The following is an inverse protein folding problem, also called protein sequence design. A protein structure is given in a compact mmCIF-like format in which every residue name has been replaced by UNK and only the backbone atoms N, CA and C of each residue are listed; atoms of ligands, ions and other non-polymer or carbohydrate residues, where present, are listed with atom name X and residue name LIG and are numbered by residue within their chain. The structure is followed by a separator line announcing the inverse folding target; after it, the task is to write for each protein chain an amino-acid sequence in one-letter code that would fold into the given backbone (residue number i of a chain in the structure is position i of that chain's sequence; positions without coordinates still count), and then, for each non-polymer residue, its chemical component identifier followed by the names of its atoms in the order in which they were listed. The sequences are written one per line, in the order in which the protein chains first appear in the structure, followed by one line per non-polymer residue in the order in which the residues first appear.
data_IF_358910822561
#
_entry.id   IF_358910822561
#
_cell.length_a   1.000
_cell.length_b   1.000
_cell.length_c   1.000
_cell.angle_alpha   90.00
_cell.angle_beta   90.00
_cell.angle_gamma   90.00
#
_symmetry.space_group_name_H-M   'P 1'
#
loop_
_entity.id
_entity.type
_entity.pdbx_description
1 polymer ?
#
# COMPACT_ATOMS: atom_id res chain seq x y z
N UNK A 1 8.52 9.96 -8.30
CA UNK A 1 10.09 9.48 -8.49
C UNK A 1 10.13 8.65 -7.27
N UNK A 2 10.37 7.60 -7.09
CA UNK A 2 10.85 7.05 -5.82
C UNK A 2 12.20 7.07 -5.28
N UNK A 3 12.34 7.35 -4.10
CA UNK A 3 13.64 7.66 -3.68
C UNK A 3 14.26 6.45 -3.12
N UNK A 4 15.32 6.00 -2.60
CA UNK A 4 15.61 4.56 -2.42
C UNK A 4 16.77 4.85 -1.27
N UNK A 5 16.91 4.41 0.11
CA UNK A 5 18.03 4.02 0.98
C UNK A 5 18.38 2.77 1.31
N UNK A 6 19.31 2.17 1.60
CA UNK A 6 19.87 1.11 1.47
C UNK A 6 20.98 1.08 3.00
N UNK A 7 20.19 0.52 4.50
CA UNK A 7 21.19 0.47 5.13
C UNK A 7 20.84 -0.65 6.52
N UNK A 8 21.65 -1.12 6.97
CA UNK A 8 21.60 -2.51 7.85
C UNK A 8 20.76 -3.45 7.34
N UNK A 9 20.87 -3.50 6.17
CA UNK A 9 19.28 -4.85 5.40
C UNK A 9 18.47 -4.28 5.11
N UNK A 10 17.85 -2.90 5.60
CA UNK A 10 16.55 -2.01 5.15
C UNK A 10 16.92 -1.47 4.20
N UNK A 11 16.22 -1.88 2.87
CA UNK A 11 15.56 -0.82 1.99
C UNK A 11 14.11 0.21 2.32
N UNK A 12 14.47 1.68 2.22
CA UNK A 12 14.12 2.51 2.06
C UNK A 12 13.56 2.51 1.26
N UNK A 13 12.18 2.78 0.60
CA UNK A 13 11.39 3.31 -0.46
C UNK A 13 10.60 4.02 -0.09
N UNK A 14 10.86 5.84 -0.78
CA UNK A 14 9.84 7.03 -0.23
C UNK A 14 9.29 7.08 -2.11
N UNK A 15 7.84 7.56 -1.63
CA UNK A 15 6.99 8.23 -2.40
C UNK A 15 7.59 9.57 -2.93
N UNK A 16 7.65 10.37 -3.46
CA UNK A 16 8.43 11.71 -3.42
C UNK A 16 7.93 12.25 -4.89
N UNK A 17 7.01 12.82 -4.72
CA UNK A 17 6.21 13.41 -5.63
C UNK A 17 5.16 14.17 -4.80
N UNK A 18 5.59 15.28 -3.57
CA UNK A 18 5.28 16.36 -2.47
C UNK A 18 4.47 17.14 -3.10
N UNK A 19 4.19 17.87 -4.29
CA UNK A 19 3.57 18.44 -4.99
C UNK A 19 2.36 18.30 -5.08
N UNK A 20 2.19 16.83 -5.32
CA UNK A 20 0.82 16.20 -5.68
C UNK A 20 0.57 15.17 -4.52
N UNK A 21 0.76 15.06 -3.46
CA UNK A 21 0.52 14.46 -2.14
C UNK A 21 0.99 12.87 -2.15
N UNK A 22 1.93 12.85 -3.13
CA UNK A 22 2.25 11.70 -3.44
C UNK A 22 1.58 10.86 -4.28
N UNK A 23 0.52 11.49 -4.58
CA UNK A 23 -0.49 10.15 -5.89
C UNK A 23 0.22 9.95 -7.25
N UNK A 24 -0.02 8.71 -7.58
CA UNK A 24 0.85 8.08 -8.38
C UNK A 24 0.30 7.98 -9.66
N UNK A 25 0.90 8.51 -10.47
CA UNK A 25 1.28 8.82 -11.83
C UNK A 25 1.98 7.74 -12.85
N UNK A 26 1.69 7.71 -13.63
CA UNK A 26 2.23 6.10 -14.31
C UNK A 26 3.30 5.98 -14.07
N UNK A 27 4.75 7.05 -14.12
CA UNK A 27 6.21 6.78 -13.67
C UNK A 27 6.16 6.20 -12.15
N UNK A 28 5.08 7.09 -11.50
CA UNK A 28 5.49 6.67 -10.08
C UNK A 28 5.33 5.17 -9.99
N UNK A 29 3.99 4.25 -10.30
CA UNK A 29 4.11 3.16 -10.63
C UNK A 29 5.15 2.06 -11.29
N UNK A 30 5.60 2.24 -12.34
CA UNK A 30 6.41 1.88 -13.34
C UNK A 30 8.08 1.68 -12.08
N UNK A 31 8.29 3.07 -11.87
CA UNK A 31 9.01 3.37 -10.73
C UNK A 31 9.13 1.76 -9.48
N UNK A 32 8.24 2.32 -8.71
CA UNK A 32 7.61 1.48 -7.18
C UNK A 32 8.09 -0.08 -8.17
N UNK A 33 7.56 -0.74 -8.94
CA UNK A 33 7.46 -1.55 -9.55
C UNK A 33 8.76 -1.94 -9.78
N UNK A 34 9.68 -0.90 -10.25
CA UNK A 34 11.80 -1.73 -11.12
C UNK A 34 12.38 -1.54 -9.12
N UNK A 35 11.85 -0.76 -8.34
CA UNK A 35 12.53 -0.94 -7.28
C UNK A 35 12.22 -2.22 -6.19
N UNK A 36 10.82 -2.40 -6.18
CA UNK A 36 10.58 -3.61 -5.97
C UNK A 36 11.10 -5.08 -6.48
N UNK A 37 10.97 -5.11 -7.42
CA UNK A 37 11.73 -6.07 -8.46
C UNK A 37 13.47 -6.09 -7.62
N UNK A 38 14.26 -4.63 -8.16
CA UNK A 38 15.31 -4.70 -7.84
C UNK A 38 15.55 -5.26 -6.31
N UNK A 39 14.83 -4.72 -5.11
CA UNK A 39 14.76 -5.38 -4.04
C UNK A 39 14.39 -6.74 -3.79
N UNK A 40 13.82 -7.55 -4.23
CA UNK A 40 13.56 -8.73 -4.18
C UNK A 40 14.50 -9.92 -4.67
N UNK A 41 15.51 -9.06 -5.74
CA UNK A 41 16.67 -10.09 -6.29
C UNK A 41 17.32 -9.66 -5.89
N UNK A 42 17.65 -8.67 -4.73
CA UNK A 42 19.29 -8.36 -4.36
C UNK A 42 19.10 -9.24 -2.75
N UNK A 43 20.13 -9.68 -2.79
CA UNK A 43 20.29 -10.98 -1.31
C UNK A 43 20.66 -10.19 -0.09
N UNK A 44 21.66 -8.49 0.12
CA UNK A 44 21.53 -7.95 0.75
C UNK A 44 20.71 -7.25 1.59
N UNK A 45 19.34 -7.23 0.62
CA UNK A 45 18.00 -6.45 1.35
C UNK A 45 17.20 -7.77 2.21
N UNK A 46 17.11 -7.26 3.19
CA UNK A 46 16.63 -8.23 4.07
C UNK A 46 15.04 -7.68 4.66
N UNK A 47 14.65 -6.06 4.61
CA UNK A 47 13.52 -6.11 4.81
C UNK A 47 12.85 -4.58 3.93
N UNK A 48 12.12 -4.37 3.33
CA UNK A 48 11.53 -3.21 2.89
C UNK A 48 10.63 -2.16 3.27
N UNK A 49 11.10 -0.80 3.33
CA UNK A 49 10.45 -0.65 4.26
C UNK A 49 9.33 0.61 3.33
N UNK A 50 8.51 1.06 2.79
CA UNK A 50 7.31 1.67 1.82
C UNK A 50 6.82 3.05 2.63
N UNK A 51 7.60 4.44 2.11
CA UNK A 51 6.89 5.76 3.80
C UNK A 51 6.81 6.56 2.09
N UNK A 52 6.58 8.10 2.45
CA UNK A 52 6.24 8.94 1.62
C UNK A 52 6.84 10.35 1.91
N UNK A 53 7.44 10.92 1.27
CA UNK A 53 8.22 12.09 1.56
C UNK A 53 7.17 13.71 1.90
N UNK A 54 7.51 14.27 2.68
CA UNK A 54 7.20 15.41 3.34
C UNK A 54 5.62 15.06 4.13
N UNK A 55 4.74 15.77 4.50
CA UNK A 55 3.79 15.91 5.49
C UNK A 55 2.28 16.03 5.11
N UNK A 56 2.07 16.22 3.49
CA UNK A 56 0.66 15.88 3.02
C UNK A 56 0.34 14.49 2.72
N UNK A 57 0.80 13.73 2.52
CA UNK A 57 0.21 12.49 2.10
C UNK A 57 1.56 11.44 2.46
N UNK A 58 1.07 9.88 3.13
CA UNK A 58 1.72 9.06 2.25
C UNK A 58 1.85 8.91 0.61
N UNK A 59 0.61 8.51 0.38
CA UNK A 59 0.25 8.76 -0.66
C UNK A 59 -1.38 9.10 -1.13
N UNK A 60 -1.45 9.68 -2.25
CA UNK A 60 -3.06 10.06 -2.17
C UNK A 60 -3.91 9.70 -2.69
N UNK A 61 -3.46 8.53 -3.02
CA UNK A 61 -4.01 7.44 -4.65
C UNK A 61 -3.61 7.37 -5.47
N UNK A 62 -4.34 7.13 -6.51
CA UNK A 62 -4.26 7.43 -8.12
C UNK A 62 -4.03 8.59 -8.78
N UNK A 63 -3.13 9.55 -9.67
CA UNK A 63 -3.56 10.62 -10.21
C UNK A 63 -4.34 10.46 -11.53
N UNK A 64 -5.78 10.11 -11.41
CA UNK A 64 -6.66 10.55 -12.26
C UNK A 64 -6.04 11.90 -13.82
N UNK A 65 -5.79 12.49 -13.07
CA UNK A 65 -5.20 13.24 -14.08
C UNK A 65 -3.87 13.24 -14.95
N UNK A 66 -3.21 12.13 -14.22
CA UNK A 66 -2.42 11.50 -15.62
C UNK A 66 -2.79 10.82 -16.12
N UNK A 67 -3.73 9.97 -16.47
CA UNK A 67 -4.94 9.10 -17.12
C UNK A 67 -5.43 9.58 -18.06
N UNK A 68 -5.89 10.97 -18.01
CA UNK A 68 -6.48 11.99 -18.22
C UNK A 68 -6.96 12.07 -20.17
N UNK A 69 -5.51 11.99 -20.61
CA UNK A 69 -4.78 11.81 -22.25
C UNK A 69 -5.51 10.52 -22.89
N UNK A 70 -5.66 9.44 -22.42
CA UNK A 70 -6.06 8.31 -22.56
C UNK A 70 -7.95 8.51 -22.65
N UNK A 71 -8.72 7.86 -22.94
CA UNK A 71 -10.13 7.39 -22.89
C UNK A 71 -10.28 7.14 -21.16
N UNK A 72 -11.33 7.21 -20.74
CA UNK A 72 -12.08 7.11 -19.07
C UNK A 72 -11.55 5.80 -19.05
N UNK A 73 -12.48 4.18 -19.82
CA UNK A 73 -11.93 3.26 -20.20
C UNK A 73 -10.69 2.88 -20.35
N UNK A 74 -10.18 2.93 -20.86
CA UNK A 74 -8.46 2.88 -21.29
C UNK A 74 -7.50 4.00 -20.31
N UNK A 75 -7.49 4.42 -19.63
CA UNK A 75 -6.93 5.09 -18.80
C UNK A 75 -7.21 4.30 -17.13
N UNK A 76 -8.63 3.54 -16.90
CA UNK A 76 -8.81 2.89 -15.90
C UNK A 76 -8.54 1.51 -16.09
N UNK A 77 -8.46 0.81 -17.28
CA UNK A 77 -7.62 -0.79 -17.47
C UNK A 77 -6.31 -0.47 -17.23
N UNK A 78 -5.81 0.85 -18.08
CA UNK A 78 -3.99 1.20 -17.65
C UNK A 78 -3.79 0.96 -15.68
N UNK A 79 -4.88 1.99 -15.80
CA UNK A 79 -4.34 2.06 -13.82
C UNK A 79 -4.47 0.80 -13.22
N UNK A 80 -5.86 -0.48 -13.26
CA UNK A 80 -5.74 -1.55 -12.94
C UNK A 80 -4.51 -2.49 -12.84
N UNK A 81 -3.94 -2.37 -14.48
CA UNK A 81 -2.83 -3.33 -14.94
C UNK A 81 -1.44 -2.60 -13.55
N UNK A 82 -1.04 -1.52 -13.77
CA UNK A 82 -0.45 -0.53 -13.12
C UNK A 82 -0.66 -1.31 -11.34
N UNK A 83 -1.56 -1.18 -10.99
CA UNK A 83 -1.98 -1.58 -9.54
C UNK A 83 -1.76 -3.07 -9.37
N UNK A 84 -2.40 -4.04 -10.29
CA UNK A 84 -2.38 -5.23 -9.69
C UNK A 84 -0.71 -5.75 -9.87
N UNK A 85 0.40 -5.26 -11.20
CA UNK A 85 1.77 -5.32 -10.79
C UNK A 85 2.40 -4.95 -9.38
N UNK A 86 1.74 -3.91 -9.14
CA UNK A 86 2.39 -3.56 -8.00
C UNK A 86 2.12 -4.09 -6.21
N UNK A 87 0.81 -4.63 -6.52
CA UNK A 87 0.50 -5.58 -5.62
C UNK A 87 0.91 -7.19 -5.60
N UNK A 88 1.07 -7.40 -7.14
CA UNK A 88 1.73 -8.60 -7.07
C UNK A 88 2.98 -8.70 -6.24
N UNK A 89 3.81 -7.86 -6.93
CA UNK A 89 5.21 -7.01 -6.57
C UNK A 89 5.54 -7.44 -4.56
N UNK A 90 3.95 -6.93 -3.97
CA UNK A 90 4.56 -6.83 -2.52
C UNK A 90 3.75 -8.27 -1.85
N UNK A 91 3.03 -8.86 -2.67
CA UNK A 91 2.81 -10.86 -2.17
C UNK A 91 3.09 -10.95 -2.42
N UNK A 92 3.91 -11.08 -3.48
CA UNK A 92 5.03 -12.21 -3.81
C UNK A 92 6.45 -12.24 -3.49
N UNK A 93 6.57 -10.67 -2.71
CA UNK A 93 8.07 -10.60 -1.84
C UNK A 93 7.87 -11.29 -0.85
N UNK A 94 9.43 -12.11 -0.83
CA UNK A 94 9.44 -13.44 -0.01
C UNK A 94 10.00 -12.61 1.20
N UNK A 95 10.21 -11.23 1.14
CA UNK A 95 10.45 -10.46 2.47
C UNK A 95 9.96 -9.37 3.22
N UNK A 96 10.38 -9.50 4.51
CA UNK A 96 9.54 -8.26 5.02
C UNK A 96 9.44 -6.92 4.56
N UNK A 97 7.83 -6.28 4.32
CA UNK A 97 7.76 -5.14 3.99
C UNK A 97 6.59 -4.59 5.24
N UNK A 98 7.09 -2.74 5.07
CA UNK A 98 6.80 -2.53 6.70
C UNK A 98 6.11 -0.91 5.49
N UNK A 99 5.03 -0.63 6.11
CA UNK A 99 4.48 0.87 5.38
C UNK A 99 4.79 1.43 6.60
N UNK A 100 5.47 2.81 6.63
CA UNK A 100 5.88 3.91 7.15
C UNK A 100 4.74 5.24 7.04
N UNK A 101 3.67 5.07 7.79
CA UNK A 101 2.84 5.84 7.00
C UNK A 101 2.53 7.12 7.85
N UNK A 102 3.87 8.17 7.63
CA UNK A 102 3.77 9.55 8.21
C UNK A 102 2.36 10.43 7.98
N UNK A 103 1.74 10.19 6.96
CA UNK A 103 0.70 11.17 6.80
C UNK A 103 -0.21 10.06 6.05
N UNK A 104 -1.73 10.87 5.96
CA UNK A 104 -2.77 10.24 4.81
C UNK A 104 -2.40 9.27 4.19
N UNK A 105 -3.07 8.36 3.93
CA UNK A 105 -3.36 7.07 2.86
C UNK A 105 -4.50 6.90 2.79
N UNK A 106 -4.45 6.94 0.86
CA UNK A 106 -5.50 6.90 0.38
C UNK A 106 -5.94 6.58 -0.89
N UNK A 107 -7.03 5.91 -1.11
CA UNK A 107 -7.21 4.80 -2.23
C UNK A 107 -6.41 3.95 -2.38
N UNK A 108 -5.95 4.10 -3.47
CA UNK A 108 -4.25 3.31 -4.02
C UNK A 108 -3.47 3.04 -2.72
N UNK A 109 -3.33 4.39 -2.20
CA UNK A 109 -2.00 4.73 -1.36
C UNK A 109 -2.23 4.11 -0.04
N UNK A 110 -3.26 3.64 0.04
CA UNK A 110 -4.09 2.67 1.47
C UNK A 110 -4.24 1.19 0.94
N UNK A 111 -4.51 1.09 0.25
CA UNK A 111 -4.04 -0.47 -0.43
C UNK A 111 -2.94 -0.72 -0.80
N UNK A 112 -2.07 -0.04 -1.44
CA UNK A 112 -0.60 -0.60 -1.01
C UNK A 112 -0.02 -0.64 1.02
N UNK A 113 -0.12 0.12 1.30
CA UNK A 113 0.12 0.17 3.01
C UNK A 113 -0.45 -0.88 3.53
N UNK A 114 -1.64 -1.52 3.12
CA UNK A 114 -2.78 -2.52 3.64
C UNK A 114 -2.20 -4.02 3.10
N UNK A 115 -1.57 -3.92 2.06
CA UNK A 115 -0.25 -5.08 1.45
C UNK A 115 0.76 -4.95 2.03
N UNK A 116 1.54 -4.23 2.73
CA UNK A 116 2.30 -4.93 3.71
C UNK A 116 2.20 -5.28 4.62
N UNK A 117 3.42 -6.50 5.00
CA UNK A 117 3.19 -7.26 6.26
C UNK A 117 2.50 -5.90 7.66
N UNK A 118 3.31 -5.15 7.47
CA UNK A 118 3.05 -4.47 8.56
C UNK A 118 2.53 -2.80 8.33
N UNK A 119 2.14 -1.99 9.38
CA UNK A 119 1.89 -0.71 9.41
C UNK A 119 1.98 -0.03 10.45
N UNK A 120 3.14 0.85 10.42
CA UNK A 120 3.67 2.09 11.35
C UNK A 120 3.21 3.54 11.44
N UNK A 121 2.27 3.82 11.84
CA UNK A 121 1.38 4.59 11.79
C UNK A 121 1.52 6.30 12.62
N UNK A 122 1.35 7.55 11.82
CA UNK A 122 1.62 8.62 12.95
C UNK A 122 0.42 8.70 13.40
N UNK A 123 0.16 8.83 14.63
CA UNK A 123 -1.06 9.70 15.61
C UNK A 123 -1.81 10.28 15.35
N UNK A 124 -1.98 11.66 14.46
CA UNK A 124 -2.36 12.53 13.91
C UNK A 124 -2.62 12.32 12.56
N UNK A 125 -2.91 10.92 12.03
CA UNK A 125 -3.29 10.97 10.32
C UNK A 125 -4.74 9.76 10.32
N UNK A 126 -5.11 9.62 8.82
CA UNK A 126 -6.08 8.87 9.01
C UNK A 126 -5.91 8.54 7.49
N UNK A 127 -6.43 7.43 7.33
CA UNK A 127 -6.65 6.64 6.27
C UNK A 127 -8.44 6.41 5.52
N UNK A 128 -8.17 6.58 4.07
CA UNK A 128 -9.48 6.26 3.07
C UNK A 128 -9.77 5.80 1.95
N UNK A 129 -10.95 5.05 1.79
CA UNK A 129 -11.30 4.49 0.48
C UNK A 129 -12.21 5.22 -0.23
N UNK A 130 -12.27 6.52 -0.10
CA UNK A 130 -13.26 7.36 -1.33
C UNK A 130 -13.16 7.50 -2.49
N UNK A 131 -13.19 5.70 -3.25
CA UNK A 131 -13.51 5.86 -4.39
C UNK A 131 -14.60 6.04 -4.92
N UNK A 132 -16.13 5.24 -4.24
CA UNK A 132 -17.67 5.07 -4.07
C UNK A 132 -17.87 6.58 -3.93
N UNK A 133 -17.16 7.51 -3.28
CA UNK A 133 -17.78 9.15 -3.58
C UNK A 133 -17.72 9.80 -4.56
N UNK A 134 -16.87 9.29 -5.86
CA UNK A 134 -16.57 9.33 -7.07
C UNK A 134 -17.18 8.82 -7.80
N UNK A 135 -18.23 8.24 -7.44
CA UNK A 135 -18.98 6.78 -8.45
C UNK A 135 -17.87 5.87 -8.63
N UNK A 136 -16.64 5.52 -8.41
CA UNK A 136 -16.06 4.21 -8.50
C UNK A 136 -16.16 3.36 -7.67
N UNK A 137 -16.71 1.99 -8.37
CA UNK A 137 -16.77 0.84 -7.30
C UNK A 137 -15.09 0.26 -7.45
N UNK A 138 -15.17 0.10 -5.74
CA UNK A 138 -13.29 -0.63 -5.49
C UNK A 138 -13.52 -1.76 -4.74
N UNK A 139 -13.83 -2.90 -5.76
CA UNK A 139 -14.33 -4.49 -5.29
C UNK A 139 -12.47 -4.64 -4.82
N UNK A 140 -11.31 -4.45 -5.29
CA UNK A 140 -10.14 -4.20 -4.70
C UNK A 140 -9.42 -4.23 -3.57
N UNK A 141 -10.29 -2.71 -3.26
CA UNK A 141 -10.14 -2.29 -2.56
C UNK A 141 -10.75 -2.81 -0.71
N UNK A 142 -12.11 -3.59 -1.36
CA UNK A 142 -12.48 -4.76 -0.44
C UNK A 142 -11.65 -5.50 -0.47
N UNK A 143 -11.70 -6.22 -1.11
CA UNK A 143 -10.38 -7.59 -1.00
C UNK A 143 -9.34 -7.66 -0.49
N UNK A 144 -8.47 -5.99 -0.65
CA UNK A 144 -7.88 -5.97 0.92
C UNK A 144 -8.07 -5.78 1.70
N UNK A 145 -8.82 -4.88 2.57
CA UNK A 145 -9.18 -4.40 3.53
C UNK A 145 -9.72 -5.20 4.84
N UNK A 146 -11.23 -6.21 4.11
CA UNK A 146 -11.93 -6.88 4.47
C UNK A 146 -11.34 -7.99 5.49
N UNK A 147 -10.41 -8.84 5.11
CA UNK A 147 -9.57 -9.57 5.72
C UNK A 147 -8.77 -9.20 6.84
N UNK A 148 -8.71 -8.03 7.30
CA UNK A 148 -7.72 -7.17 8.03
C UNK A 148 -8.06 -6.19 9.22
N UNK A 149 -10.04 -6.06 8.71
CA UNK A 149 -10.71 -5.38 9.63
C UNK A 149 -12.20 -6.16 10.09
N UNK A 150 -13.07 -5.76 10.93
CA UNK A 150 -14.30 -5.53 11.18
C UNK A 150 -15.03 -5.16 9.69
N UNK A 151 -16.08 -6.33 9.54
CA UNK A 151 -17.30 -5.75 8.54
C UNK A 151 -17.59 -4.65 9.02
N UNK A 152 -17.89 -3.76 10.15
CA UNK A 152 -18.21 -2.64 9.72
C UNK A 152 -16.94 -1.57 9.69
N UNK A 153 -15.70 -1.78 9.61
CA UNK A 153 -14.86 -1.06 8.99
C UNK A 153 -14.84 -1.30 7.96
N UNK A 154 -14.60 -2.36 7.33
CA UNK A 154 -14.85 -2.78 5.52
C UNK A 154 -16.39 -1.56 5.20
N UNK A 155 -17.38 -1.87 5.60
CA UNK A 155 -18.00 -1.14 5.30
C UNK A 155 -18.07 0.37 5.67
N UNK A 156 -17.41 0.60 6.73
CA UNK A 156 -17.42 2.07 6.89
C UNK A 156 -15.88 3.08 5.61
N UNK A 157 -15.28 2.17 5.50
CA UNK A 157 -14.24 2.61 4.28
C UNK A 157 -14.48 2.35 2.89
N UNK A 158 -15.13 1.40 2.57
CA UNK A 158 -15.64 0.83 1.24
C UNK A 158 -16.66 1.19 0.68
N UNK A 159 -18.35 1.45 1.40
CA UNK A 159 -18.99 1.95 1.11
C UNK A 159 -19.24 3.61 1.63
N UNK A 160 -19.09 4.25 2.52
CA UNK A 160 -19.42 5.04 2.95
C UNK A 160 -17.93 5.97 2.58
N UNK A 161 -17.00 5.81 2.33
CA UNK A 161 -15.35 6.44 2.03
C UNK A 161 -14.86 7.33 3.15
N UNK A 162 -15.42 6.99 4.86
CA UNK A 162 -14.71 7.61 5.81
C UNK A 162 -13.42 7.41 5.62
N UNK A 163 -12.92 8.71 6.55
CA UNK A 163 -11.63 8.92 7.12
C UNK A 163 -11.33 8.43 8.35
N UNK A 164 -10.52 7.15 8.67
CA UNK A 164 -10.21 6.21 10.09
C UNK A 164 -8.76 6.96 10.31
N UNK A 165 -8.88 7.02 11.42
CA UNK A 165 -7.91 7.84 12.53
C UNK A 165 -6.65 6.63 12.54
N UNK A 166 -5.82 7.29 13.24
CA UNK A 166 -4.79 5.54 13.22
C UNK A 166 -5.43 4.90 14.61
N UNK A 167 -6.00 5.90 15.75
CA UNK A 167 -6.29 5.03 17.19
C UNK A 167 -6.92 3.92 16.78
N UNK A 168 -8.26 4.24 15.87
CA UNK A 168 -9.45 3.00 15.03
C UNK A 168 -8.25 1.98 14.21
N UNK A 169 -7.68 2.51 13.52
CA UNK A 169 -7.21 1.29 12.80
C UNK A 169 -6.04 0.74 13.03
N UNK A 170 -5.79 0.96 14.66
CA UNK A 170 -4.73 0.17 15.45
C UNK A 170 -5.75 -0.96 16.14
N UNK A 171 -6.98 0.11 16.77
CA UNK A 171 -8.14 -0.83 17.55
C UNK A 171 -8.66 -2.32 16.71
N UNK A 172 -9.01 -2.07 15.37
CA UNK A 172 -9.43 -2.34 14.40
C UNK A 172 -8.74 -3.78 13.93
N UNK A 173 -6.81 -3.79 14.34
CA UNK A 173 -5.86 -4.68 13.06
C UNK A 173 -5.28 -3.98 12.10
N UNK A 174 -6.07 -3.04 11.17
CA UNK A 174 -5.45 -2.53 10.37
C UNK A 174 -4.19 -2.22 10.43
N UNK A 175 -3.59 -1.60 10.87
CA UNK A 175 -2.44 -0.81 11.60
C UNK A 175 -1.76 -1.73 13.23
N UNK A 176 -0.60 -2.46 12.78
CA UNK A 176 0.23 -2.90 13.56
C UNK A 176 0.61 -1.71 14.83
N UNK A 177 1.27 -0.26 14.64
CA UNK A 177 1.89 0.11 15.52
C UNK A 177 1.27 1.67 15.03
N UNK A 178 1.07 2.41 16.45
CA UNK A 178 1.22 3.90 16.20
C UNK A 178 1.84 4.42 17.26
N UNK A 179 2.79 5.52 16.57
CA UNK A 179 3.83 6.37 17.22
C UNK A 179 3.67 8.01 16.86
N UNK A 180 3.81 8.76 17.95
CA UNK A 180 3.93 10.25 18.14
C UNK A 180 5.32 10.23 16.52
N UNK A 181 4.55 11.89 15.94
CA UNK A 181 5.47 12.00 14.92
C UNK A 181 6.70 12.02 15.09
N UNK A 182 7.73 12.36 15.99
CA UNK A 182 8.91 13.02 16.28
C UNK A 182 9.50 11.14 16.51
N UNK A 183 8.77 10.29 16.71
CA UNK A 183 9.34 8.75 16.99
C UNK A 183 8.77 7.71 15.38
N UNK A 184 8.15 8.31 15.01
CA UNK A 184 8.19 7.20 13.74
C UNK A 184 8.89 6.49 12.91
N UNK A 185 10.20 7.19 13.01
CA UNK A 185 11.04 6.96 11.78
C UNK A 185 11.94 5.94 12.58
N UNK A 186 12.24 6.12 14.13
CA UNK A 186 13.05 5.31 14.94
C UNK A 186 11.97 4.16 15.47
N UNK A 187 10.67 3.91 15.78
CA UNK A 187 9.92 3.02 15.48
C UNK A 187 9.56 2.50 14.75
N UNK A 188 9.41 2.75 13.28
CA UNK A 188 9.65 1.84 12.11
C UNK A 188 10.91 1.27 11.71
N UNK A 189 12.27 2.08 12.18
CA UNK A 189 13.45 1.31 11.72
C UNK A 189 13.70 0.10 13.10
N UNK A 190 12.91 0.54 14.18
CA UNK A 190 12.90 -0.59 15.37
C UNK A 190 12.71 -1.85 14.84
N UNK A 191 11.22 -1.71 13.95
CA UNK A 191 10.77 -2.83 13.55
C UNK A 191 10.91 -3.48 12.26
N UNK A 192 11.65 -2.86 11.17
CA UNK A 192 11.98 -3.39 10.18
C UNK A 192 13.54 -3.85 10.30
N UNK A 193 14.29 -3.76 11.33
CA UNK A 193 15.52 -4.42 12.13
C UNK A 193 15.09 -5.30 12.25
N UNK A 194 14.04 -5.71 13.50
CA UNK A 194 13.58 -6.83 13.98
C UNK A 194 12.78 -7.33 13.02
N UNK A 195 12.34 -7.32 12.11
CA UNK A 195 12.20 -8.26 10.81
C UNK A 195 13.20 -8.52 10.01
N UNK A 196 13.74 -8.33 9.71
CA UNK A 196 14.85 -8.28 9.04
C UNK A 196 16.04 -9.17 9.44
N UNK A 197 15.85 -9.38 10.81
CA UNK A 197 16.60 -10.39 11.60
C UNK A 197 15.81 -12.23 11.13
N UNK A 198 14.65 -12.24 10.92
CA UNK A 198 14.24 -13.40 10.68
C UNK A 198 14.58 -14.34 9.39
N UNK A 199 15.16 -15.20 9.70
CA UNK A 199 15.49 -16.00 9.02
C UNK A 199 14.62 -15.76 7.83
N UNK A 200 15.19 -15.87 7.03
CA UNK A 200 13.92 -15.78 5.74
C UNK A 200 13.02 -16.39 4.68
N UNK A 201 13.80 -18.43 4.67
CA UNK A 201 13.16 -19.20 3.91
C UNK A 201 11.57 -19.36 4.61
N UNK A 202 11.80 -19.09 6.40
CA UNK A 202 10.64 -19.39 6.80
C UNK A 202 9.52 -18.41 7.48
N UNK A 203 10.21 -17.10 6.91
CA UNK A 203 9.41 -16.11 6.82
C UNK A 203 8.47 -16.02 5.20
N UNK A 204 9.21 -16.05 4.50
CA UNK A 204 8.89 -16.49 3.30
C UNK A 204 7.76 -17.63 2.44
N UNK A 205 8.27 -18.57 3.36
CA UNK A 205 7.31 -19.54 3.29
C UNK A 205 5.82 -19.59 3.74
N UNK A 206 6.15 -18.88 5.39
CA UNK A 206 4.61 -18.86 6.02
C UNK A 206 3.71 -16.93 5.00
N UNK A 207 4.42 -15.97 4.92
CA UNK A 207 3.94 -14.99 4.33
C UNK A 207 3.78 -15.60 2.92
N UNK A 208 3.52 -16.82 1.86
CA UNK A 208 3.25 -17.41 0.91
C UNK A 208 2.00 -17.63 1.13
N UNK A 209 1.91 -18.88 2.59
CA UNK A 209 0.18 -19.56 3.11
C UNK A 209 -0.60 -17.95 3.87
N UNK A 210 -0.04 -16.94 4.17
CA UNK A 210 -0.99 -16.09 4.82
C UNK A 210 -1.56 -15.41 4.06
N UNK A 211 -0.95 -15.16 2.85
CA UNK A 211 -1.26 -14.13 1.51
C UNK A 211 -2.01 -14.52 0.56
N UNK A 212 -2.11 -16.21 0.90
CA UNK A 212 -2.59 -16.88 -0.33
C UNK A 212 -4.51 -16.27 -0.69
N UNK A 213 -5.02 -16.14 0.64
CA UNK A 213 -6.19 -15.67 0.18
C UNK A 213 -6.21 -14.60 -0.17
N UNK A 214 -5.93 -13.67 0.25
CA UNK A 214 -5.60 -12.06 0.05
C UNK A 214 -5.92 -12.26 -1.33
N UNK A 215 -4.21 -12.88 -2.35
CA UNK A 215 -4.35 -13.21 -3.72
C UNK A 215 -5.58 -13.61 -4.64
N UNK A 216 -5.72 -14.78 -3.92
CA UNK A 216 -7.59 -15.23 -5.12
C UNK A 216 -8.60 -14.33 -4.77
N UNK A 217 -8.49 -13.31 -3.63
CA UNK A 217 -9.76 -12.24 -3.52
C UNK A 217 -9.31 -11.28 -4.23
N UNK A 218 -8.32 -10.90 -4.47
CA UNK A 218 -7.48 -9.57 -5.29
C UNK A 218 -7.60 -9.79 -6.74
N UNK A 219 -7.68 -11.17 -7.18
CA UNK A 219 -7.56 -11.54 -8.59
C UNK A 219 -9.06 -11.85 -9.16
N UNK A 220 -10.41 -12.49 -8.29
CA UNK A 220 -11.44 -11.97 -8.51
C UNK A 220 -11.89 -10.84 -8.43
N UNK A 221 -11.84 -9.67 -7.48
CA UNK A 221 -12.30 -8.26 -7.89
C UNK A 221 -11.46 -7.78 -9.03
N UNK A 222 -9.81 -7.91 -9.13
CA UNK A 222 -9.51 -7.47 -10.81
C UNK A 222 -10.27 -7.59 -11.93
N UNK A 223 -10.63 -8.87 -11.67
CA UNK A 223 -11.68 -9.38 -12.77
C UNK A 223 -12.97 -8.48 -13.00
N UNK A 224 -13.80 -8.12 -11.58
CA UNK A 224 -15.11 -7.95 -11.60
C UNK A 224 -14.63 -6.11 -11.90
N UNK A 225 -13.41 -5.85 -11.29
CA UNK A 225 -13.44 -4.12 -11.84
C UNK A 225 -13.06 -4.09 -13.19
N UNK A 226 -12.54 -4.86 -14.01
CA UNK A 226 -12.43 -4.72 -15.25
C UNK A 226 -13.84 -4.66 -16.03
N UNK A 227 -14.70 -5.80 -15.77
CA UNK A 227 -15.91 -6.50 -16.26
C UNK A 227 -17.08 -4.91 -16.15
N UNK A 228 -16.78 -4.35 -15.51
CA UNK A 228 -17.44 -2.84 -15.04
C UNK A 228 -17.19 -1.86 -16.16
N UNK A 229 -16.45 -1.83 -16.56
CA UNK A 229 -15.63 -1.02 -17.57
C UNK A 229 -15.97 -1.10 -18.97
N UNK A 230 -16.86 -2.71 -18.97
CA UNK A 230 -17.02 -2.54 -20.48
C UNK A 230 -18.59 -2.78 -20.67
N UNK A 231 -18.97 -2.12 -19.50
CA UNK A 231 -20.86 -1.74 -19.98
C UNK A 231 -20.51 -0.39 -19.46
#
# INVERSE_FOLDING_TARGET
MILSTHEDGVLWLSFNRTAAANALNLEMYDALHAAMQGAIADPTVKCIVLTGEGKKAFCAGADLKAFSALGREQAELRHLDLLDRCFDDLLNCGKPVVACVQAAAVGAGLMLAALCDEIVMVEQTWVSLPEVLFDMPTPIGAAIVSPRVSRRMTHRLVQLGERVGAAECLSEGLVSLVAPSEQLLDVTRARAKALAAIPHHAYALNKQWITQHTREELARASLLARSVLEH
#
